data_IF_800191983933
#
_entry.id   IF_800191983933
#
_cell.length_a   1.000
_cell.length_b   1.000
_cell.length_c   1.000
_cell.angle_alpha   90.00
_cell.angle_beta   90.00
_cell.angle_gamma   90.00
#
_symmetry.space_group_name_H-M   'P 1'
#
loop_
_entity.id
_entity.type
_entity.pdbx_description
1 polymer ?
#
# COMPACT_ATOMS: atom_id res chain seq x y z
N UNK A 1 27.17 -6.49 3.68
CA UNK A 1 26.37 -5.36 4.13
C UNK A 1 25.18 -5.89 4.82
N UNK A 2 24.34 -5.43 5.75
CA UNK A 2 22.89 -5.71 6.59
C UNK A 2 21.76 -4.96 5.96
N UNK A 3 20.99 -5.98 5.89
CA UNK A 3 19.97 -5.46 5.52
C UNK A 3 19.38 -4.88 6.34
N UNK A 4 18.28 -3.81 6.30
CA UNK A 4 18.11 -2.68 7.60
C UNK A 4 16.77 -3.78 7.75
N UNK A 5 17.07 -3.74 9.36
CA UNK A 5 15.40 -4.54 10.38
C UNK A 5 14.78 -3.46 10.79
N UNK A 6 13.86 -3.63 11.01
CA UNK A 6 12.76 -2.63 12.01
C UNK A 6 12.84 -2.69 13.19
N UNK A 7 12.91 -1.38 13.73
CA UNK A 7 13.02 -1.25 15.62
C UNK A 7 11.63 -1.86 16.38
N UNK A 8 12.20 -2.37 17.48
CA UNK A 8 10.36 -2.56 17.90
C UNK A 8 9.43 -2.06 17.50
N UNK A 9 10.11 -0.90 18.20
CA UNK A 9 9.16 0.26 18.43
C UNK A 9 8.55 0.80 16.56
N UNK A 10 9.05 0.35 15.51
CA UNK A 10 8.71 0.71 14.51
C UNK A 10 7.30 -0.44 14.13
N UNK A 11 8.53 -1.68 14.64
CA UNK A 11 6.98 -3.14 14.10
C UNK A 11 5.79 -2.70 15.09
N UNK A 12 5.98 -2.26 16.19
CA UNK A 12 4.72 -2.06 16.81
C UNK A 12 4.18 -0.45 16.32
N UNK A 13 4.57 0.42 15.87
CA UNK A 13 4.25 1.16 15.01
C UNK A 13 3.30 0.81 13.88
N UNK A 14 3.67 -0.30 13.38
CA UNK A 14 3.42 -0.68 11.95
C UNK A 14 2.13 -1.74 12.17
N UNK A 15 2.65 -2.23 13.29
CA UNK A 15 1.01 -3.10 13.26
C UNK A 15 -0.37 -2.68 13.63
N UNK A 16 -0.01 -1.12 14.13
CA UNK A 16 -1.12 -0.21 14.41
C UNK A 16 -1.88 -0.12 13.02
N UNK A 17 -1.55 -0.58 11.81
CA UNK A 17 -1.63 0.49 10.72
C UNK A 17 -2.64 -0.64 10.05
N UNK A 18 -4.13 -0.04 9.48
CA UNK A 18 -5.03 -0.74 8.45
C UNK A 18 -4.36 -1.34 7.65
N UNK A 19 -3.31 -0.72 6.83
CA UNK A 19 -2.68 -1.27 5.87
C UNK A 19 -1.93 -2.56 6.04
N UNK A 20 -1.45 -2.75 7.44
CA UNK A 20 -0.43 -4.05 7.60
C UNK A 20 -1.14 -4.92 8.01
N UNK A 21 -1.03 -6.51 7.38
CA UNK A 21 -1.48 -7.53 7.79
C UNK A 21 -1.19 -8.07 8.80
N UNK A 22 0.45 -8.09 8.67
CA UNK A 22 1.23 -8.55 9.76
C UNK A 22 2.88 -7.67 9.15
N UNK A 23 3.85 -7.70 10.30
CA UNK A 23 4.82 -7.35 10.40
C UNK A 23 6.02 -7.83 10.74
N UNK A 24 7.10 -7.95 10.41
CA UNK A 24 8.31 -8.82 11.08
C UNK A 24 9.43 -7.82 11.35
N UNK A 25 10.24 -8.01 11.70
CA UNK A 25 11.68 -7.26 11.89
C UNK A 25 12.19 -7.21 10.65
N UNK A 26 11.84 -7.72 9.53
CA UNK A 26 12.73 -7.55 7.65
C UNK A 26 11.58 -7.37 6.74
N UNK A 27 10.28 -8.13 7.33
CA UNK A 27 9.40 -8.21 6.48
C UNK A 27 7.74 -7.77 6.60
N UNK A 28 7.49 -6.88 5.90
CA UNK A 28 6.09 -6.80 6.15
C UNK A 28 5.23 -7.23 4.87
N UNK A 29 3.96 -7.58 5.52
CA UNK A 29 2.66 -8.02 4.81
C UNK A 29 1.58 -7.16 4.45
N UNK A 30 1.44 -6.69 3.33
CA UNK A 30 0.28 -5.27 3.53
C UNK A 30 -1.09 -6.14 3.27
N UNK A 31 -1.55 -5.54 4.15
CA UNK A 31 -3.47 -6.07 3.50
C UNK A 31 -3.97 -5.65 2.08
N UNK A 32 -4.53 -6.24 1.40
CA UNK A 32 -4.81 -6.92 0.06
C UNK A 32 -5.05 -5.44 -0.41
N UNK A 33 -6.51 -4.98 0.53
CA UNK A 33 -7.04 -3.75 -0.06
C UNK A 33 -6.27 -2.73 -0.07
N UNK A 34 -5.45 -2.59 0.66
CA UNK A 34 -4.28 -1.35 0.61
C UNK A 34 -3.60 -1.49 -0.61
N UNK A 35 -3.35 -2.67 -0.76
CA UNK A 35 -2.54 -3.35 -2.48
C UNK A 35 -3.10 -2.72 -3.63
N UNK A 36 -4.64 -3.39 -3.47
CA UNK A 36 -5.52 -2.45 -4.69
C UNK A 36 -5.36 -1.07 -4.64
N UNK A 37 -6.19 -0.50 -3.52
CA UNK A 37 -6.36 1.22 -3.24
C UNK A 37 -4.98 1.74 -4.05
N UNK A 38 -3.64 1.26 -3.50
CA UNK A 38 -2.32 1.88 -3.79
C UNK A 38 -2.26 2.00 -5.55
N UNK A 39 -2.60 1.00 -6.33
CA UNK A 39 -2.25 0.65 -7.19
C UNK A 39 -3.57 1.77 -7.96
N UNK A 40 -4.72 1.88 -7.82
CA UNK A 40 -5.52 2.34 -7.99
C UNK A 40 -5.54 4.30 -8.13
N UNK A 41 -5.10 4.30 -6.83
CA UNK A 41 -4.31 5.63 -7.21
C UNK A 41 -3.72 5.71 -7.50
N UNK A 42 -2.48 4.83 -7.91
CA UNK A 42 -1.13 5.38 -9.06
C UNK A 42 -1.66 5.32 -10.30
N UNK A 43 -2.67 4.51 -10.48
CA UNK A 43 -3.01 4.65 -12.03
C UNK A 43 -3.96 6.36 -11.94
N UNK A 44 -4.11 6.82 -11.19
CA UNK A 44 -4.67 8.59 -11.16
C UNK A 44 -3.83 9.18 -11.38
N UNK A 45 -2.72 9.10 -11.18
CA UNK A 45 -1.47 9.58 -10.99
C UNK A 45 -0.65 10.34 -10.47
N UNK A 46 -1.46 9.65 -8.64
CA UNK A 46 -0.66 9.94 -7.65
C UNK A 46 0.72 9.27 -7.29
N UNK A 47 1.63 10.16 -6.70
CA UNK A 47 2.92 9.41 -6.68
C UNK A 47 3.25 8.70 -5.61
N UNK A 48 3.58 7.51 -5.81
CA UNK A 48 3.48 6.50 -4.63
C UNK A 48 4.10 7.22 -3.67
N UNK A 49 5.42 7.80 -3.17
CA UNK A 49 5.64 8.11 -1.77
C UNK A 49 4.24 8.53 -1.05
N UNK A 50 3.38 9.54 -2.07
CA UNK A 50 2.34 10.33 -1.47
C UNK A 50 1.09 9.48 -0.72
N UNK A 51 0.93 8.28 -1.72
CA UNK A 51 -0.20 7.15 -1.44
C UNK A 51 0.46 6.57 -0.28
N UNK A 52 2.03 6.11 0.36
CA UNK A 52 2.46 5.44 1.32
C UNK A 52 1.93 6.19 2.53
N UNK A 53 2.64 7.57 2.02
CA UNK A 53 2.68 8.09 3.56
C UNK A 53 1.45 8.57 4.41
N UNK A 54 0.14 8.56 3.13
CA UNK A 54 -0.98 8.94 3.34
C UNK A 54 -1.46 7.49 4.12
N UNK A 55 -0.78 6.44 3.70
CA UNK A 55 -1.04 4.67 4.76
C UNK A 55 -0.32 5.09 6.31
N UNK A 56 0.41 6.25 6.72
CA UNK A 56 1.48 5.82 7.52
C UNK A 56 2.55 4.92 7.21
N UNK A 57 3.06 5.00 6.43
CA UNK A 57 4.29 4.32 5.21
C UNK A 57 4.89 5.27 4.99
N UNK A 58 5.91 6.29 5.44
CA UNK A 58 6.79 7.14 5.72
C UNK A 58 7.76 6.19 4.74
N UNK A 59 8.45 7.37 3.91
CA UNK A 59 10.26 6.40 3.55
C UNK A 59 10.96 6.64 4.82
N UNK A 60 10.31 7.05 5.91
CA UNK A 60 11.89 7.09 6.74
C UNK A 60 11.27 6.17 7.79
N UNK A 61 10.19 5.59 7.42
CA UNK A 61 10.19 4.21 8.54
C UNK A 61 10.54 3.22 7.58
N UNK A 62 9.40 2.84 6.40
CA UNK A 62 9.99 1.75 5.43
C UNK A 62 10.89 1.46 4.17
N UNK A 63 11.57 2.96 3.50
CA UNK A 63 12.53 3.57 2.95
C UNK A 63 12.30 3.33 1.43
N UNK A 64 12.34 4.61 0.78
CA UNK A 64 11.98 4.49 -0.29
C UNK A 64 12.14 2.78 -1.43
N UNK A 65 13.27 2.12 -1.29
CA UNK A 65 13.71 0.94 -2.00
C UNK A 65 12.10 0.12 -1.73
N UNK A 66 11.48 0.26 -0.42
CA UNK A 66 10.49 -0.70 -0.16
C UNK A 66 9.31 -0.09 -1.08
N UNK A 67 8.94 1.42 -0.85
CA UNK A 67 7.79 1.54 -1.62
C UNK A 67 8.40 1.01 -3.48
N UNK A 68 9.18 1.75 -3.99
CA UNK A 68 9.29 1.26 -5.15
C UNK A 68 9.39 0.07 -5.36
N UNK A 69 9.45 -1.32 -4.47
CA UNK A 69 9.80 -2.42 -5.23
C UNK A 69 7.99 -2.81 -4.75
N UNK A 70 7.49 -2.31 -3.68
CA UNK A 70 5.92 -2.86 -4.09
C UNK A 70 5.07 -2.21 -5.09
N UNK A 71 5.54 -1.22 -5.89
CA UNK A 71 5.10 -0.47 -6.84
C UNK A 71 5.25 -1.30 -7.82
N UNK A 72 6.34 -1.92 -8.05
CA UNK A 72 6.77 -2.58 -9.06
C UNK A 72 6.05 -3.98 -9.30
N UNK A 73 5.94 -4.30 -8.13
CA UNK A 73 5.64 -5.89 -7.60
C UNK A 73 4.20 -5.92 -8.34
N UNK A 74 3.16 -4.93 -7.63
CA UNK A 74 1.75 -5.10 -7.27
C UNK A 74 1.77 -4.73 -9.15
N UNK A 75 2.53 -3.76 -9.83
CA UNK A 75 2.22 -3.92 -11.30
C UNK A 75 1.88 -4.72 -11.99
N UNK A 76 2.57 -5.29 -11.52
CA UNK A 76 3.23 -7.05 -12.61
C UNK A 76 1.78 -7.96 -11.69
N UNK A 77 1.05 -7.40 -10.79
CA UNK A 77 0.12 -8.82 -10.45
C UNK A 77 -1.06 -8.40 -11.17
N UNK A 78 -1.58 -9.35 -11.83
CA UNK A 78 -2.46 -8.80 -13.14
C UNK A 78 -4.01 -8.69 -11.97
N UNK A 79 -4.04 -9.43 -11.16
CA UNK A 79 -5.33 -9.61 -10.77
C UNK A 79 -5.37 -8.50 -9.52
N UNK A 80 -4.41 -7.77 -9.57
CA UNK A 80 -4.05 -6.56 -8.42
C UNK A 80 -4.46 -5.35 -8.96
N UNK A 81 -3.97 -5.09 -10.80
CA UNK A 81 -4.14 -4.02 -11.61
C UNK A 81 -5.79 -4.50 -12.22
N UNK A 82 -6.14 -5.10 -12.06
CA UNK A 82 -7.62 -5.41 -12.68
C UNK A 82 -8.81 -5.15 -11.75
N UNK A 83 -8.46 -5.40 -10.49
CA UNK A 83 -9.22 -4.76 -9.52
C UNK A 83 -8.96 -3.13 -9.27
N UNK A 84 -7.91 -3.07 -9.10
CA UNK A 84 -7.52 -1.38 -9.31
C UNK A 84 -8.32 -0.63 -10.32
N UNK A 85 -8.13 -0.87 -11.55
CA UNK A 85 -8.71 -0.43 -12.70
C UNK A 85 -10.32 -0.72 -12.53
N UNK A 86 -10.72 -1.28 -11.85
CA UNK A 86 -12.15 -1.10 -11.70
C UNK A 86 -12.79 -0.08 -10.92
N UNK A 87 -13.89 0.81 -11.54
CA UNK A 87 -14.38 1.58 -10.46
C UNK A 87 -14.84 1.44 -9.39
N UNK A 88 -14.54 1.62 -8.34
CA UNK A 88 -14.41 1.83 -6.83
C UNK A 88 -16.65 2.14 -6.97
N UNK A 89 -17.06 1.19 -6.02
CA UNK A 89 -18.74 0.55 -6.02
C UNK A 89 -19.47 1.93 -6.00
N UNK A 90 -19.95 2.69 -6.45
CA UNK A 90 -20.86 3.90 -6.20
C UNK A 90 -21.58 4.06 -5.50
N UNK A 91 -21.45 3.27 -4.46
CA UNK A 91 -22.10 3.92 -3.61
C UNK A 91 -22.85 4.87 -3.58
N UNK A 92 -22.59 4.49 -4.33
CA UNK A 92 -23.14 5.05 -5.13
C UNK A 92 -23.50 5.04 -5.02
N UNK A 93 -23.73 4.68 -5.00
CA UNK A 93 -23.75 5.28 -6.13
C UNK A 93 -24.70 5.40 -6.24
N UNK A 94 -24.77 5.53 -6.44
CA UNK A 94 -25.39 5.23 -6.35
C UNK A 94 -26.17 5.69 -7.07
N UNK A 95 -26.18 5.97 -6.64
CA UNK A 95 -26.47 5.68 -6.97
C UNK A 95 -27.13 6.62 -7.61
N UNK A 96 -27.43 6.06 -7.11
CA UNK A 96 -27.80 6.41 -7.77
C UNK A 96 -28.26 6.54 -7.99
N UNK A 97 -28.49 6.18 -8.46
CA UNK A 97 -29.20 6.38 -8.27
C UNK A 97 -29.85 6.65 -8.95
N UNK A 98 -30.31 6.72 -9.18
CA UNK A 98 -30.32 6.80 -9.39
C UNK A 98 -31.04 6.83 -9.11
#
# INVERSE_FOLDING_TARGET
MTKRQFSRAEIEYLRTLPSIDAVTDSRITYAREFQIDCMRRYLQGEKPTAIFISAGLSPSVIGHKRIERNIARWKRDEDIMRKAAEEPEPHDTAVDNH
#
